data_IF_840824482614
#
_entry.id   IF_840824482614
#
_cell.length_a   1.000
_cell.length_b   1.000
_cell.length_c   1.000
_cell.angle_alpha   90.00
_cell.angle_beta   90.00
_cell.angle_gamma   90.00
#
_symmetry.space_group_name_H-M   'P 1'
#
loop_
_entity.id
_entity.type
_entity.pdbx_description
1 polymer ?
#
# COMPACT_ATOMS: atom_id res chain seq x y z
N UNK A 1 17.99 -8.09 -7.01
CA UNK A 1 17.03 -9.09 -5.92
C UNK A 1 15.56 -8.22 -5.99
N UNK A 2 15.82 -6.98 -6.71
CA UNK A 2 14.93 -5.56 -6.18
C UNK A 2 13.56 -6.34 -7.10
N UNK A 3 13.92 -6.47 -8.50
CA UNK A 3 12.44 -6.95 -9.08
C UNK A 3 11.85 -7.93 -8.86
N UNK A 4 12.41 -8.93 -7.88
CA UNK A 4 11.77 -10.22 -7.28
C UNK A 4 10.63 -9.55 -6.44
N UNK A 5 11.32 -8.85 -5.63
CA UNK A 5 10.64 -7.95 -4.22
C UNK A 5 9.21 -7.51 -4.81
N UNK A 6 9.45 -6.45 -5.60
CA UNK A 6 8.10 -5.56 -6.17
C UNK A 6 7.25 -6.36 -7.15
N UNK A 7 7.64 -7.34 -7.72
CA UNK A 7 6.88 -8.15 -8.10
C UNK A 7 5.82 -8.77 -7.18
N UNK A 8 6.38 -9.43 -6.31
CA UNK A 8 5.45 -10.34 -5.40
C UNK A 8 4.79 -9.04 -4.34
N UNK A 9 5.26 -7.86 -4.44
CA UNK A 9 4.63 -6.79 -3.53
C UNK A 9 2.87 -6.68 -4.40
N UNK A 10 3.61 -6.03 -6.04
CA UNK A 10 2.28 -6.27 -6.94
C UNK A 10 1.40 -7.12 -7.29
N UNK A 11 1.83 -7.94 -7.50
CA UNK A 11 0.60 -9.51 -7.10
C UNK A 11 -0.01 -9.27 -6.43
N UNK A 12 0.71 -9.01 -5.03
CA UNK A 12 -0.25 -8.98 -3.34
C UNK A 12 -1.12 -7.85 -3.75
N UNK A 13 -0.78 -7.02 -4.19
CA UNK A 13 -1.86 -5.75 -4.10
C UNK A 13 -2.50 -5.84 -4.97
N UNK A 14 -2.59 -6.33 -6.09
CA UNK A 14 -3.55 -6.50 -7.03
C UNK A 14 -4.93 -7.61 -6.88
N UNK A 15 -4.03 -8.78 -6.19
CA UNK A 15 -5.37 -9.70 -5.39
C UNK A 15 -6.04 -9.17 -4.44
N UNK A 16 -5.34 -8.58 -3.51
CA UNK A 16 -5.92 -7.44 -2.47
C UNK A 16 -6.82 -6.43 -2.97
N UNK A 17 -6.87 -5.82 -4.15
CA UNK A 17 -7.66 -4.53 -4.80
C UNK A 17 -8.71 -5.77 -5.39
N UNK A 18 -8.10 -7.05 -6.17
CA UNK A 18 -9.14 -7.54 -7.48
C UNK A 18 -10.27 -8.36 -6.34
N UNK A 19 -10.42 -8.86 -4.60
CA UNK A 19 -11.15 -9.11 -3.40
C UNK A 19 -11.72 -8.15 -3.59
N UNK A 20 -11.53 -6.97 -2.75
CA UNK A 20 -12.32 -5.73 -2.59
C UNK A 20 -12.92 -5.15 -3.86
N UNK A 21 -12.88 -5.05 -5.36
CA UNK A 21 -13.13 -4.84 -6.23
C UNK A 21 -14.98 -5.08 -6.32
N UNK A 22 -15.97 -4.17 -6.73
CA UNK A 22 -15.64 -2.82 -7.30
C UNK A 22 -16.11 -2.11 -6.27
N UNK A 23 -15.87 -2.00 -4.85
CA UNK A 23 -16.23 -1.05 -3.68
C UNK A 23 -15.17 -0.91 -3.14
N UNK A 24 -13.97 -0.89 -3.78
CA UNK A 24 -12.39 -0.44 -3.12
C UNK A 24 -11.91 1.00 -2.41
N UNK A 25 -12.55 0.92 -1.83
CA UNK A 25 -12.34 1.97 -0.87
C UNK A 25 -11.02 2.22 -0.05
N UNK A 26 -9.95 1.34 -0.05
CA UNK A 26 -9.01 1.20 0.35
C UNK A 26 -7.83 1.75 -0.48
N UNK A 27 -8.02 2.51 -1.77
CA UNK A 27 -7.04 2.87 -2.55
C UNK A 27 -6.01 2.41 -2.88
N UNK A 28 -6.22 1.13 -2.84
CA UNK A 28 -5.08 -0.19 -3.23
C UNK A 28 -4.57 -0.13 -4.45
N UNK A 29 -5.21 0.27 -5.50
CA UNK A 29 -4.92 0.99 -6.77
C UNK A 29 -3.90 1.51 -6.83
N UNK A 30 -3.47 2.52 -6.14
CA UNK A 30 -2.14 3.70 -6.24
C UNK A 30 -1.22 2.45 -5.96
N UNK A 31 -0.82 1.62 -4.94
CA UNK A 31 -0.29 0.63 -4.54
C UNK A 31 0.51 -0.61 -5.82
N UNK A 32 -0.87 -0.87 -6.36
CA UNK A 32 -0.64 -1.80 -7.76
C UNK A 32 0.31 -1.24 -8.85
N UNK A 33 -0.31 0.50 -8.93
CA UNK A 33 0.64 1.03 -10.35
C UNK A 33 1.98 1.39 -9.61
N UNK A 34 2.34 1.88 -8.54
CA UNK A 34 3.50 2.19 -7.90
C UNK A 34 4.42 0.52 -7.98
N UNK A 35 3.92 -0.22 -7.67
CA UNK A 35 4.79 -1.16 -7.65
C UNK A 35 4.69 -2.33 -9.01
N UNK A 36 4.22 -2.15 -9.97
CA UNK A 36 3.74 -2.80 -11.19
C UNK A 36 4.97 -1.73 -11.89
N UNK A 37 5.09 -0.40 -11.72
CA UNK A 37 5.66 0.55 -12.20
C UNK A 37 7.15 0.21 -11.59
N UNK A 38 7.38 -0.09 -10.52
CA UNK A 38 9.10 -0.32 -9.96
C UNK A 38 9.28 -2.05 -10.84
N UNK A 39 8.70 -2.97 -10.53
CA UNK A 39 8.63 -3.71 -11.46
C UNK A 39 9.04 -3.86 -13.11
N UNK A 40 8.25 -3.01 -13.73
CA UNK A 40 8.96 -2.62 -15.00
C UNK A 40 10.12 -2.22 -14.87
N UNK A 41 10.31 -0.78 -14.42
CA UNK A 41 11.59 -0.21 -14.50
C UNK A 41 12.51 -1.59 -14.11
N UNK A 42 12.85 -1.78 -12.60
CA UNK A 42 13.30 -2.58 -12.67
C UNK A 42 14.00 -4.36 -13.32
N UNK A 43 12.65 -4.66 -14.39
CA UNK A 43 12.79 -5.92 -15.57
C UNK A 43 14.07 -5.37 -16.49
N UNK A 44 13.36 -3.78 -17.11
CA UNK A 44 14.62 -3.16 -18.32
C UNK A 44 15.77 -3.51 -17.12
N UNK A 45 16.68 -2.90 -16.08
CA UNK A 45 17.52 -3.03 -15.84
C UNK A 45 17.84 -4.46 -15.61
N UNK A 46 17.46 -5.61 -15.68
CA UNK A 46 17.61 -6.63 -15.39
C UNK A 46 18.08 -7.16 -16.81
N UNK A 47 17.06 -6.63 -17.60
CA UNK A 47 17.31 -7.43 -19.04
C UNK A 47 18.73 -6.87 -19.70
N UNK A 48 18.76 -5.49 -19.18
CA UNK A 48 20.23 -5.12 -20.07
C UNK A 48 21.30 -5.95 -19.14
N UNK A 49 21.65 -5.74 -17.86
CA UNK A 49 22.51 -5.83 -16.87
C UNK A 49 22.43 -7.48 -17.56
N UNK A 50 21.82 -8.13 -17.61
CA UNK A 50 21.68 -9.82 -18.23
C UNK A 50 22.73 -9.73 -20.05
N UNK A 51 22.47 -8.85 -19.90
CA UNK A 51 22.93 -8.38 -21.80
C UNK A 51 24.15 -8.38 -21.85
N UNK A 52 25.15 -7.60 -20.98
CA UNK A 52 26.53 -7.48 -20.49
C UNK A 52 27.20 -8.41 -19.83
N UNK A 53 26.48 -9.29 -18.79
CA UNK A 53 27.46 -10.13 -17.48
C UNK A 53 26.85 -11.53 -17.98
N UNK A 54 25.44 -11.91 -18.86
CA UNK A 54 24.80 -13.21 -19.12
C UNK A 54 24.84 -13.80 -17.95
N UNK A 55 25.88 -15.29 -17.97
CA UNK A 55 25.51 -16.09 -16.49
C UNK A 55 26.24 -15.24 -15.45
N UNK A 56 27.05 -14.29 -15.45
CA UNK A 56 27.41 -13.72 -14.38
C UNK A 56 26.04 -13.23 -13.63
N UNK A 57 25.30 -12.57 -13.97
CA UNK A 57 24.49 -12.38 -13.68
C UNK A 57 22.99 -13.18 -12.33
N UNK A 58 23.12 -14.00 -12.73
CA UNK A 58 22.36 -15.09 -11.86
C UNK A 58 23.52 -16.18 -10.49
N UNK A 59 24.76 -15.51 -10.61
CA UNK A 59 26.05 -15.80 -9.61
C UNK A 59 26.39 -14.60 -8.88
N UNK A 60 25.63 -13.43 -8.22
CA UNK A 60 25.94 -12.34 -7.70
C UNK A 60 26.33 -12.94 -6.23
N UNK A 61 27.43 -11.99 -6.02
CA UNK A 61 28.02 -11.79 -4.68
C UNK A 61 26.58 -11.56 -3.36
N UNK A 62 27.09 -12.77 -2.24
CA UNK A 62 25.99 -12.54 -0.94
C UNK A 62 25.74 -11.15 -0.52
N UNK A 63 26.75 -10.01 -0.77
CA UNK A 63 26.92 -8.59 -0.45
C UNK A 63 25.96 -8.07 -1.36
N UNK A 64 26.18 -8.38 -2.65
CA UNK A 64 24.97 -7.22 -3.65
C UNK A 64 23.43 -7.90 -3.57
N UNK A 65 23.74 -9.57 -3.56
CA UNK A 65 21.96 -9.61 -3.17
C UNK A 65 21.14 -9.08 -1.95
N UNK A 66 22.44 -8.85 -0.33
CA UNK A 66 21.83 -8.72 0.35
C UNK A 66 21.54 -7.27 0.28
N UNK A 67 22.11 -5.89 -0.36
CA UNK A 67 22.03 -5.10 -1.03
C UNK A 67 20.65 -4.54 -1.69
N UNK A 68 20.48 -5.20 -2.66
CA UNK A 68 19.19 -5.11 -3.50
C UNK A 68 17.88 -5.52 -2.72
N UNK A 69 18.28 -6.36 -2.16
CA UNK A 69 17.14 -6.97 -1.19
C UNK A 69 16.34 -6.25 -0.40
N UNK A 70 17.51 -5.03 0.43
CA UNK A 70 17.38 -4.46 1.17
C UNK A 70 16.62 -2.85 0.56
N UNK A 71 17.53 -2.95 -0.92
CA UNK A 71 16.10 -1.43 -1.55
C UNK A 71 15.04 -2.19 -1.75
N UNK A 72 14.94 -3.04 -2.34
CA UNK A 72 14.24 -3.83 -2.38
C UNK A 72 12.74 -3.96 -1.75
N UNK A 73 12.91 -3.91 -0.45
CA UNK A 73 11.97 -3.51 0.48
C UNK A 73 11.89 -2.32 1.30
N UNK A 74 12.90 -1.51 1.12
CA UNK A 74 12.70 -0.08 0.92
C UNK A 74 11.69 0.83 0.54
N UNK A 75 11.69 0.04 -0.82
CA UNK A 75 11.16 0.67 -1.55
C UNK A 75 9.23 0.18 -1.68
N UNK A 76 9.04 -0.80 -1.16
CA UNK A 76 8.13 -1.59 -0.85
C UNK A 76 7.39 -0.53 0.72
N UNK A 77 8.54 -0.50 1.49
CA UNK A 77 7.91 0.17 3.24
C UNK A 77 7.33 1.59 2.22
N UNK A 78 8.25 2.30 1.41
CA UNK A 78 7.81 4.16 0.94
C UNK A 78 6.78 3.69 0.50
N UNK A 79 6.14 3.07 -0.89
CA UNK A 79 5.24 2.88 -0.82
C UNK A 79 3.75 2.21 0.03
N UNK A 80 4.36 1.77 0.78
CA UNK A 80 3.35 1.52 1.83
C UNK A 80 2.71 2.51 2.59
N UNK A 81 3.77 3.78 3.27
CA UNK A 81 4.06 4.85 3.61
C UNK A 81 3.31 6.27 2.93
N UNK A 82 3.32 6.27 1.59
CA UNK A 82 3.10 7.51 0.57
C UNK A 82 1.35 6.85 0.83
N UNK A 83 1.16 5.52 0.40
CA UNK A 83 -0.50 5.09 0.57
C UNK A 83 -1.42 5.28 1.34
N UNK A 84 -0.59 4.55 2.76
CA UNK A 84 -0.94 5.26 4.12
C UNK A 84 -1.21 6.78 3.98
N UNK A 85 -0.51 7.51 3.95
CA UNK A 85 -0.43 8.77 4.11
C UNK A 85 -2.16 9.28 3.46
N UNK A 86 -1.97 8.49 2.01
CA UNK A 86 -3.33 9.33 0.82
C UNK A 86 -4.59 8.56 1.58
N UNK A 87 -4.48 7.30 2.41
CA UNK A 87 -5.84 6.68 2.87
C UNK A 87 -6.05 7.16 4.38
N UNK A 88 -5.28 8.00 4.78
CA UNK A 88 -5.58 8.71 5.82
C UNK A 88 -6.00 10.14 5.64
N UNK A 89 -5.41 10.60 4.73
CA UNK A 89 -6.05 11.95 4.51
C UNK A 89 -7.68 12.00 3.47
N UNK A 90 -7.82 10.61 3.07
CA UNK A 90 -8.74 10.45 2.19
C UNK A 90 -10.08 9.97 3.12
N UNK A 91 -9.90 9.64 4.39
CA UNK A 91 -10.37 8.81 5.40
C UNK A 91 -11.75 8.27 5.11
N UNK A 92 -12.01 7.39 3.75
CA UNK A 92 -13.28 6.98 3.24
C UNK A 92 -13.89 6.20 4.46
N UNK A 93 -13.34 5.80 5.08
CA UNK A 93 -14.49 4.82 6.05
C UNK A 93 -14.79 6.17 7.75
N UNK A 94 -14.58 7.08 7.57
CA UNK A 94 -14.39 8.31 8.08
C UNK A 94 -14.15 7.96 9.72
N UNK A 95 -12.97 7.14 9.75
CA UNK A 95 -12.23 6.31 11.15
C UNK A 95 -11.60 7.54 11.54
N UNK A 96 -10.79 7.98 11.28
CA UNK A 96 -9.93 8.96 11.26
C UNK A 96 -10.62 10.33 12.32
N UNK A 97 -11.50 10.87 11.03
CA UNK A 97 -12.81 11.76 12.05
C UNK A 97 -13.47 11.02 13.18
N UNK A 98 -13.84 9.80 13.45
CA UNK A 98 -15.03 9.32 14.26
C UNK A 98 -13.98 9.35 15.61
N UNK A 99 -12.47 9.14 15.25
CA UNK A 99 -11.81 9.13 16.62
C UNK A 99 -11.40 10.01 17.19
N UNK A 100 -11.18 11.42 16.34
CA UNK A 100 -10.68 12.67 16.47
C UNK A 100 -11.78 13.33 17.15
N UNK A 101 -12.88 13.27 16.52
CA UNK A 101 -14.37 14.07 16.46
C UNK A 101 -15.11 13.42 17.11
N UNK A 102 -14.87 12.45 18.34
CA UNK A 102 -16.32 12.23 19.24
C UNK A 102 -17.10 13.26 19.66
N UNK A 103 -18.01 13.63 18.98
CA UNK A 103 -19.28 14.42 18.69
C UNK A 103 -19.99 13.89 20.25
N UNK A 104 -20.03 14.67 21.23
CA UNK A 104 -20.61 14.99 22.47
C UNK A 104 -21.99 14.54 22.24
N UNK A 105 -22.79 13.44 22.05
CA UNK A 105 -24.19 13.59 21.62
C UNK A 105 -24.62 14.60 23.00
N UNK A 106 -25.31 15.61 22.42
CA UNK A 106 -26.17 16.72 23.28
C UNK A 106 -27.20 15.51 24.05
N UNK A 107 -27.30 15.46 25.29
CA UNK A 107 -28.44 14.96 25.96
C UNK A 107 -29.51 15.52 25.96
N UNK A 108 -30.38 15.17 24.56
CA UNK A 108 -32.06 15.53 24.83
C UNK A 108 -32.74 15.54 25.78
N UNK A 109 -33.10 17.21 26.15
CA UNK A 109 -34.05 17.02 27.33
C UNK A 109 -35.02 16.12 27.52
N UNK A 110 -34.81 15.38 28.38
CA UNK A 110 -35.91 14.26 28.89
C UNK A 110 -37.18 14.74 28.16
N UNK A 111 -38.08 14.21 27.60
CA UNK A 111 -39.57 15.09 27.53
C UNK A 111 -40.16 15.38 28.95
N UNK A 112 -40.68 16.45 29.69
CA UNK A 112 -40.89 16.59 30.39
C UNK A 112 -42.41 15.43 30.96
N UNK A 113 -42.64 14.88 31.62
CA UNK A 113 -44.21 13.68 31.94
C UNK A 113 -45.32 15.15 31.76
N UNK A 114 -46.47 14.93 30.77
CA UNK A 114 -47.17 15.44 30.77
C UNK A 114 -48.25 15.12 32.12
N UNK A 115 -48.50 17.03 32.29
CA UNK A 115 -49.39 16.49 33.67
C UNK A 115 -50.87 15.90 33.27
N UNK A 116 -51.40 14.63 33.52
CA UNK A 116 -52.65 13.98 33.00
C UNK A 116 -53.60 14.69 34.00
N UNK A 117 -54.58 16.15 33.24
CA UNK A 117 -55.70 16.08 34.53
C UNK A 117 -56.61 14.74 34.60
#
# INVERSE_FOLDING_TARGET
MTLLTTVFAAIICTIIWYCNAPKSQMKIGILCFMYWGASLMWLVDAVFEYAEIHNEYFTPTPMDMLNDFYLGLSVIALGLVIWLMILLAKDPKGVVKSALFKEKIPKQPLPFPKSSD
#
